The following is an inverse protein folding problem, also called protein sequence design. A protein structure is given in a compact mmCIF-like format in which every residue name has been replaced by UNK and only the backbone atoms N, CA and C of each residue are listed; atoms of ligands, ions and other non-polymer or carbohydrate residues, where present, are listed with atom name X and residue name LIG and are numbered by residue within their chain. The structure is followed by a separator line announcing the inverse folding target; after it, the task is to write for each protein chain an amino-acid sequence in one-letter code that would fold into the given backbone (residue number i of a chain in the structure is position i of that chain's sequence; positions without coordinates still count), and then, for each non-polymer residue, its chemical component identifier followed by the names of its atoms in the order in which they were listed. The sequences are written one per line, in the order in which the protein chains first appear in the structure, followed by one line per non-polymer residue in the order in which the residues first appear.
data_IF_784005862583
#
_entry.id   IF_784005862583
#
_cell.length_a   1.000
_cell.length_b   1.000
_cell.length_c   1.000
_cell.angle_alpha   90.00
_cell.angle_beta   90.00
_cell.angle_gamma   90.00
#
_symmetry.space_group_name_H-M   'P 1'
#
loop_
_entity.id
_entity.type
_entity.pdbx_description
1 polymer ?
#
# COMPACT_ATOMS: atom_id res chain seq x y z
N UNK A 1 -22.27 18.00 6.93
CA UNK A 1 -22.98 16.73 6.93
C UNK A 1 -21.90 15.74 7.05
N UNK A 2 -21.56 14.64 8.31
CA UNK A 2 -20.75 14.55 8.32
C UNK A 2 -21.04 12.54 8.40
N UNK A 3 -20.07 12.72 7.14
CA UNK A 3 -19.38 10.98 6.59
C UNK A 3 -18.29 10.46 7.21
N UNK A 4 -18.27 10.36 8.71
CA UNK A 4 -17.13 9.65 9.46
C UNK A 4 -17.24 8.43 8.69
N UNK A 5 -15.69 8.05 8.65
CA UNK A 5 -14.61 6.53 8.90
C UNK A 5 -15.92 5.55 9.10
N UNK A 6 -16.99 5.19 9.98
CA UNK A 6 -17.54 4.29 10.11
C UNK A 6 -17.33 2.69 9.03
N UNK A 7 -16.54 2.95 7.92
CA UNK A 7 -16.40 1.44 6.77
C UNK A 7 -15.15 2.09 6.53
N UNK A 8 -14.08 2.59 7.17
CA UNK A 8 -12.43 2.07 6.62
C UNK A 8 -12.38 0.42 6.32
N UNK A 9 -12.04 -0.10 5.79
CA UNK A 9 -11.94 -1.66 5.07
C UNK A 9 -10.99 -1.68 4.97
N UNK A 10 -9.61 -1.87 5.65
CA UNK A 10 -8.43 -1.88 5.15
C UNK A 10 -8.60 -3.33 4.06
N UNK A 11 -7.82 -3.18 3.00
CA UNK A 11 -8.15 -3.77 2.22
C UNK A 11 -8.01 -5.75 2.66
N UNK A 12 -8.91 -6.50 3.30
CA UNK A 12 -8.58 -8.04 3.56
C UNK A 12 -9.91 -8.46 3.18
N UNK A 13 -9.73 -8.70 1.82
CA UNK A 13 -11.00 -9.77 1.35
C UNK A 13 -10.79 -10.94 0.37
N UNK A 14 -9.30 -9.88 -0.51
CA UNK A 14 -9.56 -11.22 -2.11
C UNK A 14 -8.24 -12.54 -1.55
N UNK A 15 -9.07 -13.44 -0.81
CA UNK A 15 -8.83 -14.98 -1.14
C UNK A 15 -8.49 -15.97 -1.99
N UNK A 16 -7.09 -15.32 -2.87
CA UNK A 16 -6.49 -16.25 -4.00
C UNK A 16 -5.89 -16.78 -3.59
N UNK A 17 -6.36 -17.73 -3.25
CA UNK A 17 -5.14 -19.29 -2.68
C UNK A 17 -4.67 -20.17 -4.07
N UNK A 18 -3.60 -20.11 -4.04
CA UNK A 18 -3.04 -20.76 -5.43
C UNK A 18 -2.96 -22.39 -4.95
N UNK A 19 -4.13 -22.59 -6.38
CA UNK A 19 -4.21 -24.24 -6.49
C UNK A 19 -2.89 -24.84 -7.39
N UNK A 20 -2.09 -25.42 -6.20
CA UNK A 20 -1.33 -26.28 -7.54
C UNK A 20 -1.68 -27.21 -8.30
N UNK A 21 -0.89 -27.32 -9.92
CA UNK A 21 -1.89 -27.98 -10.36
C UNK A 21 -0.63 -29.33 -10.40
N UNK A 22 -1.59 -30.63 -10.63
CA UNK A 22 -1.07 -31.91 -11.53
C UNK A 22 -0.63 -32.08 -12.50
N UNK A 23 0.69 -32.61 -13.06
CA UNK A 23 1.33 -33.02 -14.21
C UNK A 23 0.13 -33.99 -14.58
N UNK A 24 0.45 -33.99 -16.38
CA UNK A 24 0.73 -35.15 -17.53
C UNK A 24 0.63 -34.33 -18.58
N UNK A 25 1.79 -35.23 -19.65
CA UNK A 25 2.19 -35.07 -20.89
C UNK A 25 1.51 -35.29 -21.99
N UNK A 26 1.70 -34.67 -23.23
CA UNK A 26 1.91 -34.52 -24.37
C UNK A 26 0.95 -34.65 -25.48
N UNK A 27 1.08 -34.21 -26.58
CA UNK A 27 1.11 -34.72 -28.23
C UNK A 27 -0.36 -34.15 -29.15
N UNK A 28 -0.58 -32.55 -29.56
CA UNK A 28 -0.70 -32.65 -30.90
C UNK A 28 -1.07 -31.51 -31.33
N UNK A 29 -0.10 -30.73 -32.28
CA UNK A 29 -0.46 -29.70 -33.15
C UNK A 29 -0.82 -30.26 -34.65
N UNK A 30 -1.42 -28.71 -35.45
CA UNK A 30 -1.67 -27.89 -35.33
C UNK A 30 -3.16 -27.29 -36.25
N UNK A 31 -3.77 -26.41 -36.29
CA UNK A 31 -4.26 -25.54 -36.95
C UNK A 31 -4.43 -24.20 -36.74
N UNK A 32 -4.25 -23.45 -37.68
CA UNK A 32 -4.59 -21.53 -37.71
C UNK A 32 -5.65 -21.31 -38.29
N UNK A 33 -6.00 -20.50 -36.85
CA UNK A 33 -7.00 -19.07 -37.03
C UNK A 33 -6.61 -17.93 -36.57
N UNK A 34 -6.05 -17.24 -37.20
CA UNK A 34 -5.68 -15.36 -36.97
C UNK A 34 -6.70 -15.01 -36.03
N UNK A 35 -6.03 -14.23 -35.27
CA UNK A 35 -7.02 -13.11 -33.99
C UNK A 35 -6.21 -12.58 -33.54
N UNK A 36 -4.64 -11.84 -33.54
CA UNK A 36 -3.81 -11.28 -33.32
C UNK A 36 -3.86 -9.97 -32.76
N UNK A 37 -4.55 -9.29 -31.96
CA UNK A 37 -4.56 -8.21 -31.35
C UNK A 37 -3.92 -8.15 -30.12
N UNK A 38 -2.23 -8.53 -29.59
CA UNK A 38 -1.37 -8.28 -28.64
C UNK A 38 -2.30 -7.97 -27.45
N UNK A 39 -2.20 -8.42 -26.47
CA UNK A 39 -2.21 -7.80 -25.14
C UNK A 39 -0.95 -7.20 -24.61
N UNK A 40 -1.42 -5.80 -24.26
CA UNK A 40 0.61 -5.39 -24.08
C UNK A 40 0.75 -5.80 -22.81
N UNK A 41 2.10 -5.39 -22.72
CA UNK A 41 3.13 -6.17 -21.52
C UNK A 41 2.46 -4.45 -20.48
N UNK A 42 1.85 -5.13 -19.44
CA UNK A 42 1.97 -4.11 -18.04
C UNK A 42 3.58 -3.71 -17.64
N UNK A 43 3.89 -2.86 -18.29
CA UNK A 43 5.09 -2.52 -18.20
C UNK A 43 6.23 -2.18 -16.64
N UNK A 44 6.66 -2.17 -16.47
CA UNK A 44 7.86 -2.04 -15.42
C UNK A 44 7.94 -0.57 -15.51
N UNK A 45 6.95 0.64 -15.49
CA UNK A 45 6.98 2.13 -15.53
C UNK A 45 6.66 2.20 -13.88
N UNK A 46 5.86 1.78 -13.11
CA UNK A 46 5.52 1.19 -11.76
C UNK A 46 6.43 1.69 -10.94
N UNK A 47 7.50 0.93 -10.82
CA UNK A 47 8.47 1.21 -9.69
C UNK A 47 9.20 3.23 -9.73
N UNK A 48 9.40 3.21 -11.02
CA UNK A 48 10.16 4.36 -11.21
C UNK A 48 9.46 5.35 -10.59
N UNK A 49 7.67 5.83 -10.48
CA UNK A 49 7.15 6.92 -10.25
C UNK A 49 6.74 6.72 -8.51
N UNK A 50 7.05 5.28 -7.84
CA UNK A 50 6.40 5.55 -6.45
C UNK A 50 6.90 6.67 -5.52
N UNK A 51 8.31 6.93 -5.47
CA UNK A 51 9.08 8.25 -4.92
C UNK A 51 7.56 9.72 -5.53
N UNK A 52 7.31 9.88 -6.96
CA UNK A 52 6.54 11.21 -6.43
C UNK A 52 4.97 10.52 -6.29
N UNK A 53 4.56 9.32 -6.56
CA UNK A 53 3.10 9.21 -5.71
C UNK A 53 2.98 9.42 -4.60
N UNK A 54 4.30 8.87 -3.38
CA UNK A 54 4.25 8.76 -2.15
C UNK A 54 4.75 9.96 -1.68
N UNK A 55 5.00 11.39 -2.26
CA UNK A 55 5.15 12.33 -2.23
C UNK A 55 3.64 12.95 -0.58
N UNK A 56 4.40 13.37 0.44
CA UNK A 56 3.77 14.14 1.38
C UNK A 56 2.43 14.61 0.69
N UNK A 57 2.26 15.78 0.31
CA UNK A 57 1.38 16.18 -0.66
C UNK A 57 0.29 15.72 -1.22
N UNK A 58 1.05 14.78 -2.46
CA UNK A 58 0.18 14.01 -2.72
C UNK A 58 -0.94 13.12 -2.30
N UNK A 59 -0.25 12.42 -1.23
CA UNK A 59 -0.76 11.96 -0.56
C UNK A 59 -1.87 11.76 0.49
N UNK A 60 -1.65 13.30 1.21
CA UNK A 60 -2.15 13.80 2.32
C UNK A 60 -3.48 14.78 1.07
N UNK A 61 -3.18 15.00 0.57
CA UNK A 61 -4.40 15.75 -0.29
C UNK A 61 -5.55 14.58 -1.07
N UNK A 62 -5.33 13.37 -1.14
CA UNK A 62 -5.42 11.89 -1.24
C UNK A 62 -6.74 11.79 -0.45
N UNK A 63 -5.72 11.48 0.89
CA UNK A 63 -6.86 11.03 2.11
C UNK A 63 -7.51 11.88 2.24
N UNK A 64 -7.11 13.41 2.37
CA UNK A 64 -8.08 14.20 2.93
C UNK A 64 -9.69 14.04 2.18
N UNK A 65 -9.10 13.96 0.55
CA UNK A 65 -10.19 14.21 -0.32
C UNK A 65 -11.01 12.72 -0.06
N UNK A 66 -10.56 11.46 0.21
CA UNK A 66 -11.15 10.16 -0.24
C UNK A 66 -11.34 9.43 1.05
N UNK A 67 -10.65 9.71 2.05
CA UNK A 67 -10.69 8.95 3.42
C UNK A 67 -10.64 8.06 3.23
N UNK A 68 -9.42 7.28 2.79
CA UNK A 68 -8.78 5.91 1.94
C UNK A 68 -7.21 6.26 1.54
N UNK A 69 -6.27 5.45 1.89
CA UNK A 69 -4.92 5.14 0.79
C UNK A 69 -5.38 5.41 -0.61
N UNK A 70 -4.47 5.63 -1.19
CA UNK A 70 -4.11 5.03 -2.60
C UNK A 70 -3.80 3.55 -2.90
N UNK A 71 -4.54 3.22 -3.96
CA UNK A 71 -4.31 1.95 -4.74
C UNK A 71 -2.89 1.13 -4.60
N UNK A 72 -2.05 1.84 -4.29
CA UNK A 72 -0.44 1.98 -4.48
C UNK A 72 -0.08 1.47 -2.84
N UNK A 73 -1.02 1.69 -1.86
CA UNK A 73 -0.67 1.38 -0.93
C UNK A 73 -0.66 -0.68 -0.30
N UNK A 74 0.22 -1.31 0.07
CA UNK A 74 -0.38 -2.56 0.94
C UNK A 74 0.41 -2.68 1.94
N UNK A 75 -0.34 -3.07 2.75
CA UNK A 75 -0.07 -3.93 4.33
C UNK A 75 1.38 -4.28 4.35
N UNK A 76 1.75 -4.74 6.08
CA UNK A 76 3.14 -4.72 6.16
C UNK A 76 3.05 -6.43 6.26
N UNK A 77 1.75 -6.97 6.40
CA UNK A 77 1.07 -8.69 6.05
C UNK A 77 1.44 -9.24 4.59
N UNK A 78 0.28 -8.19 3.80
CA UNK A 78 0.60 -8.59 2.33
C UNK A 78 1.84 -8.70 1.78
N UNK A 79 2.63 -7.54 1.71
CA UNK A 79 3.90 -7.00 1.34
C UNK A 79 4.91 -8.72 1.53
N UNK A 80 4.90 -9.04 3.30
CA UNK A 80 5.17 -10.40 3.60
C UNK A 80 5.18 -11.43 2.65
N UNK A 81 3.43 -11.78 2.77
CA UNK A 81 3.31 -12.48 2.35
C UNK A 81 4.00 -13.23 0.73
N UNK A 82 3.84 -11.79 -0.10
CA UNK A 82 4.86 -11.53 -1.81
C UNK A 82 5.87 -11.58 -1.28
N UNK A 83 6.84 -11.68 -0.73
CA UNK A 83 8.27 -12.12 -0.64
C UNK A 83 9.16 -10.93 -0.14
N UNK A 84 8.53 -9.96 0.53
CA UNK A 84 9.03 -8.39 1.13
C UNK A 84 9.85 -8.90 2.15
N UNK A 85 10.82 -8.22 2.55
CA UNK A 85 11.94 -8.99 3.47
C UNK A 85 12.51 -7.44 3.57
N UNK A 86 12.08 -6.59 4.83
CA UNK A 86 12.28 -5.54 5.48
C UNK A 86 14.22 -5.47 5.69
N UNK A 87 14.73 -6.52 6.26
CA UNK A 87 16.42 -6.36 6.21
C UNK A 87 17.11 -6.23 4.90
N UNK A 88 16.22 -6.29 3.87
CA UNK A 88 16.69 -6.73 2.25
C UNK A 88 16.13 -5.58 1.80
N UNK A 89 15.77 -4.78 2.04
CA UNK A 89 15.01 -3.37 1.07
C UNK A 89 14.21 -4.14 0.45
N UNK A 90 13.96 -4.68 -0.45
CA UNK A 90 13.48 -5.71 -1.54
C UNK A 90 12.03 -5.17 -2.06
N UNK A 91 11.45 -4.44 -1.56
CA UNK A 91 10.04 -4.33 -1.84
C UNK A 91 9.97 -4.27 -3.08
N UNK A 92 10.26 -2.92 -3.97
CA UNK A 92 10.20 -2.50 -4.97
C UNK A 92 10.93 -3.68 -6.10
N UNK A 93 11.55 -4.89 -5.75
CA UNK A 93 12.16 -5.52 -6.64
C UNK A 93 11.11 -6.90 -6.53
N UNK A 94 10.35 -6.91 -5.37
CA UNK A 94 9.21 -7.91 -5.08
C UNK A 94 7.48 -7.13 -5.38
N UNK A 95 8.02 -6.27 -5.10
CA UNK A 95 6.40 -5.56 -5.31
C UNK A 95 6.44 -4.10 -6.02
N UNK A 96 6.60 -4.12 -7.35
CA UNK A 96 7.47 -2.80 -8.12
C UNK A 96 5.61 -1.84 -8.14
N UNK A 97 6.52 -0.39 -7.81
CA UNK A 97 5.25 0.77 -7.74
C UNK A 97 4.32 0.17 -6.51
N UNK A 98 5.00 -0.50 -5.53
CA UNK A 98 3.88 -0.33 -3.69
C UNK A 98 4.29 0.66 -3.12
N UNK A 99 4.04 0.71 -2.05
CA UNK A 99 4.40 1.20 -0.81
C UNK A 99 3.84 0.74 0.37
N UNK A 100 4.09 0.88 1.44
CA UNK A 100 3.90 0.33 2.81
C UNK A 100 3.01 1.26 3.30
N UNK A 101 1.81 0.63 3.63
CA UNK A 101 0.65 1.60 4.34
C UNK A 101 -0.79 0.68 4.62
N UNK A 102 -1.33 1.44 5.50
CA UNK A 102 -2.93 0.90 5.72
C UNK A 102 -2.54 0.26 7.12
N UNK A 103 -1.47 0.03 7.99
CA UNK A 103 -1.64 -0.86 9.13
C UNK A 103 -1.99 -0.48 10.33
N UNK A 104 -2.38 -0.98 11.48
CA UNK A 104 -2.88 0.15 12.71
C UNK A 104 -1.66 0.53 13.30
N UNK A 105 -1.75 1.64 13.45
CA UNK A 105 -1.09 2.58 14.72
C UNK A 105 -1.70 2.58 15.48
N UNK A 106 -0.29 2.12 17.23
CA UNK A 106 -1.30 2.31 18.20
C UNK A 106 -1.52 3.36 19.04
N UNK A 107 -0.43 4.06 18.65
CA UNK A 107 -0.34 5.47 19.89
C UNK A 107 -0.47 4.90 20.69
N UNK A 108 1.15 4.79 20.92
CA UNK A 108 1.30 4.11 22.39
C UNK A 108 1.54 5.00 23.42
N UNK A 109 2.08 5.98 22.75
CA UNK A 109 2.73 7.16 23.52
C UNK A 109 2.20 8.24 23.62
N UNK A 110 0.70 8.44 23.40
CA UNK A 110 -0.71 9.14 23.22
C UNK A 110 -0.06 10.46 22.73
N UNK A 111 0.83 10.52 22.35
CA UNK A 111 1.47 12.07 21.16
C UNK A 111 0.25 12.06 20.19
N UNK A 112 -0.70 11.76 19.86
CA UNK A 112 -2.02 12.14 18.66
C UNK A 112 -3.30 12.29 19.78
N UNK A 113 -3.98 12.95 19.49
CA UNK A 113 -5.16 13.39 20.05
C UNK A 113 -5.98 11.70 20.16
N UNK A 114 -6.42 11.43 21.61
CA UNK A 114 -7.17 10.02 21.61
C UNK A 114 -9.13 10.13 21.79
N UNK A 115 -9.76 9.38 21.11
CA UNK A 115 -11.11 9.40 21.65
C UNK A 115 -11.83 8.20 21.36
N UNK A 116 -12.76 7.60 22.28
CA UNK A 116 -12.72 6.68 22.32
C UNK A 116 -13.57 5.92 20.75
N UNK A 117 -13.13 4.86 20.52
CA UNK A 117 -13.94 4.00 19.06
C UNK A 117 -12.83 4.65 18.06
N UNK A 118 -12.09 6.06 18.16
CA UNK A 118 -10.72 6.44 17.53
C UNK A 118 -9.84 4.94 17.26
N UNK A 119 -9.40 4.82 15.93
CA UNK A 119 -8.37 4.23 15.56
C UNK A 119 -7.65 4.83 14.61
N UNK A 120 -5.77 4.70 14.32
CA UNK A 120 -5.05 5.19 14.30
C UNK A 120 -4.49 4.53 12.91
N UNK A 121 -4.09 4.83 11.47
CA UNK A 121 -3.31 3.87 10.92
C UNK A 121 -2.02 4.71 10.29
N UNK A 122 -1.41 3.94 9.72
CA UNK A 122 0.10 4.62 9.29
C UNK A 122 -0.07 4.04 8.18
N UNK A 123 0.83 4.71 7.00
CA UNK A 123 1.30 4.97 5.52
C UNK A 123 2.94 5.55 5.40
N UNK A 124 3.33 4.92 4.65
CA UNK A 124 4.77 5.41 4.15
C UNK A 124 4.97 6.59 3.48
N UNK A 125 5.01 7.62 3.52
CA UNK A 125 5.64 9.15 2.40
C UNK A 125 7.01 8.96 1.97
N UNK A 126 7.31 9.54 0.87
CA UNK A 126 8.34 9.82 0.34
C UNK A 126 9.22 8.77 -0.03
N UNK A 127 8.12 7.43 -0.30
CA UNK A 127 9.26 6.79 -0.22
C UNK A 127 10.19 6.25 -1.67
N UNK A 128 11.09 5.96 -1.82
CA UNK A 128 11.99 5.74 -2.80
C UNK A 128 12.65 4.67 -3.69
N UNK A 129 11.77 3.65 -2.95
CA UNK A 129 12.72 2.34 -3.08
C UNK A 129 13.88 1.79 -2.53
N UNK A 130 13.88 0.56 -2.05
CA UNK A 130 15.07 0.27 -0.87
C UNK A 130 14.25 0.01 0.54
N UNK A 131 15.26 0.72 1.65
CA UNK A 131 15.13 0.61 2.99
C UNK A 131 13.52 2.19 3.18
N UNK A 132 13.17 1.54 3.72
CA UNK A 132 11.96 2.22 4.33
C UNK A 132 12.09 3.27 4.95
N UNK A 133 12.36 4.85 5.09
CA UNK A 133 12.14 5.88 5.40
C UNK A 133 11.95 6.42 6.67
N UNK A 134 12.12 7.44 7.51
CA UNK A 134 11.49 7.55 8.39
C UNK A 134 9.87 8.43 8.48
N UNK A 135 9.23 8.58 7.23
CA UNK A 135 8.14 9.77 6.61
C UNK A 135 7.04 8.75 6.86
N UNK A 136 6.12 9.78 7.71
CA UNK A 136 4.89 8.48 7.82
C UNK A 136 3.94 9.70 7.69
N UNK A 137 2.85 9.02 7.01
CA UNK A 137 1.27 9.67 7.56
C UNK A 137 0.50 8.87 8.09
N UNK A 138 -0.14 9.46 9.51
CA UNK A 138 -1.19 8.88 10.45
C UNK A 138 -2.31 9.22 10.06
N UNK A 139 -3.54 8.75 10.12
CA UNK A 139 -4.63 9.00 9.35
C UNK A 139 -5.24 8.41 10.18
N UNK A 140 -6.24 8.65 11.27
CA UNK A 140 -7.53 8.49 11.84
C UNK A 140 -8.68 7.93 11.34
N UNK A 141 -9.61 6.71 11.74
CA UNK A 141 -11.10 6.55 10.96
C UNK A 141 -12.10 7.61 11.53
N UNK A 142 -11.54 8.49 12.05
CA UNK A 142 -12.77 9.95 11.56
C UNK A 142 -12.34 10.71 11.08
N UNK A 143 -10.81 11.28 10.60
CA UNK A 143 -10.26 12.12 9.20
C UNK A 143 -9.34 13.26 9.97
N UNK A 144 -8.89 12.34 11.07
CA UNK A 144 -7.35 13.64 11.16
C UNK A 144 -6.72 13.05 10.49
N UNK A 145 -5.75 13.86 10.22
CA UNK A 145 -4.52 13.78 9.70
C UNK A 145 -3.26 14.33 10.17
N UNK A 146 -2.01 13.61 10.35
CA UNK A 146 -0.80 13.76 11.16
C UNK A 146 0.46 13.69 9.99
N UNK A 147 1.90 13.97 10.09
CA UNK A 147 2.43 13.86 9.69
C UNK A 147 4.05 13.45 10.39
N UNK A 148 5.05 12.37 10.25
CA UNK A 148 5.91 12.52 11.06
C UNK A 148 7.21 12.49 9.91
N UNK A 149 8.36 13.17 9.91
CA UNK A 149 9.41 12.94 9.52
C UNK A 149 10.53 12.50 10.32
N UNK A 150 10.57 12.01 11.30
CA UNK A 150 11.41 11.82 12.53
C UNK A 150 11.35 10.49 13.11
N UNK A 151 10.69 9.00 12.17
CA UNK A 151 10.49 8.16 13.27
C UNK A 151 9.38 8.14 14.25
N UNK A 152 8.26 8.63 14.14
CA UNK A 152 7.36 8.79 15.01
C UNK A 152 7.63 10.11 16.26
N UNK A 153 8.64 10.66 16.34
CA UNK A 153 9.33 11.85 17.02
C UNK A 153 8.18 12.99 17.57
N UNK A 154 7.74 13.13 16.73
CA UNK A 154 7.04 14.77 16.57
C UNK A 154 6.14 14.62 15.39
N UNK A 155 4.91 14.94 15.80
CA UNK A 155 3.83 15.15 14.74
C UNK A 155 3.15 16.64 14.35
N UNK A 156 2.99 16.53 13.16
CA UNK A 156 2.50 17.93 12.35
C UNK A 156 1.27 17.43 11.85
N UNK A 157 -0.27 18.28 11.91
CA UNK A 157 -1.37 18.16 11.65
C UNK A 157 -1.40 18.71 10.41
N UNK A 158 -2.56 18.21 9.41
CA UNK A 158 -3.04 18.41 8.02
C UNK A 158 -4.00 18.54 7.95
#
# INVERSE_FOLDING_TARGET
MLLVFKNYKPATKDIDTPKNPPAIEDNRKPENNTGNKEMKPENNYQANEIDKLTKTDVVVAFVKKHLKLPDYYITKQQAKRRGWNASKGNLCNVLPGKAIGGDIFTNREGQLPQKKGRKWFEADLNYNCGHRNADRLLFSGDGLLFVTFDHYKTFTQK
#
